data_IF_710111841901
#
_entry.id   IF_710111841901
#
_cell.length_a   1.000
_cell.length_b   1.000
_cell.length_c   1.000
_cell.angle_alpha   90.00
_cell.angle_beta   90.00
_cell.angle_gamma   90.00
#
_symmetry.space_group_name_H-M   'P 1'
#
loop_
_entity.id
_entity.type
_entity.pdbx_description
1 polymer ?
#
# COMPACT_ATOMS: atom_id res chain seq x y z
N UNK A 1 31.82 35.69 -38.64
CA UNK A 1 31.56 34.00 -38.65
C UNK A 1 30.77 34.04 -37.43
N UNK A 2 29.53 33.94 -38.18
CA UNK A 2 28.10 33.34 -37.17
C UNK A 2 28.25 32.69 -37.43
N UNK A 3 27.99 31.06 -36.68
CA UNK A 3 27.59 29.99 -36.82
C UNK A 3 25.75 30.02 -36.41
N UNK A 4 24.97 30.15 -37.52
CA UNK A 4 23.26 30.45 -37.30
C UNK A 4 23.01 28.49 -36.86
N UNK A 5 22.98 28.36 -35.43
CA UNK A 5 22.54 27.37 -34.99
C UNK A 5 21.40 27.02 -35.62
N UNK A 6 21.04 26.31 -36.23
CA UNK A 6 19.83 25.72 -36.64
C UNK A 6 19.09 24.77 -36.02
N UNK A 7 18.11 25.83 -34.77
CA UNK A 7 17.46 24.91 -33.81
C UNK A 7 16.48 24.03 -34.70
N UNK A 8 16.73 22.37 -34.29
CA UNK A 8 15.75 21.55 -34.85
C UNK A 8 14.62 21.80 -34.24
N UNK A 9 13.32 21.47 -35.16
CA UNK A 9 11.89 21.69 -34.51
C UNK A 9 11.65 20.55 -33.30
N UNK A 10 12.42 19.15 -33.47
CA UNK A 10 12.13 18.48 -32.09
C UNK A 10 12.85 19.11 -30.39
N UNK A 11 13.99 20.10 -30.92
CA UNK A 11 14.64 20.36 -29.24
C UNK A 11 13.58 20.85 -28.90
N UNK A 12 12.76 21.68 -28.90
CA UNK A 12 11.98 22.73 -27.97
C UNK A 12 10.91 21.79 -27.81
N UNK A 13 10.32 21.04 -28.65
CA UNK A 13 9.44 19.81 -28.21
C UNK A 13 9.80 18.86 -27.02
N UNK A 14 10.92 18.36 -27.38
CA UNK A 14 11.94 17.87 -26.27
C UNK A 14 12.15 18.45 -24.67
N UNK A 15 12.59 19.92 -25.02
CA UNK A 15 12.93 20.65 -23.93
C UNK A 15 11.72 20.76 -23.08
N UNK A 16 10.62 21.10 -23.53
CA UNK A 16 9.06 21.04 -23.07
C UNK A 16 8.51 19.81 -22.42
N UNK A 17 9.10 18.73 -22.91
CA UNK A 17 8.41 17.24 -22.06
C UNK A 17 9.36 17.10 -21.22
N UNK A 18 11.00 17.67 -21.18
CA UNK A 18 11.95 17.37 -20.05
C UNK A 18 11.05 17.59 -18.96
N UNK A 19 11.10 19.19 -19.27
CA UNK A 19 10.60 19.85 -18.18
C UNK A 19 8.68 19.64 -17.57
N UNK A 20 7.92 19.31 -18.57
CA UNK A 20 7.10 18.46 -17.44
C UNK A 20 7.53 17.37 -17.07
N UNK A 21 8.22 16.64 -17.32
CA UNK A 21 8.05 15.10 -16.15
C UNK A 21 8.71 15.42 -14.93
N UNK A 22 10.11 16.79 -15.16
CA UNK A 22 10.70 16.95 -14.53
C UNK A 22 10.25 17.69 -12.75
N UNK A 23 8.90 18.69 -13.33
CA UNK A 23 7.84 18.96 -12.68
C UNK A 23 7.06 18.24 -11.88
N UNK A 24 6.73 16.98 -13.15
CA UNK A 24 5.79 15.83 -12.33
C UNK A 24 6.55 15.21 -11.37
N UNK A 25 7.51 14.57 -11.47
CA UNK A 25 8.35 13.63 -10.80
C UNK A 25 9.02 14.70 -9.37
N UNK A 26 8.96 15.89 -9.67
CA UNK A 26 9.19 17.01 -8.53
C UNK A 26 8.35 17.03 -7.73
N UNK A 27 7.35 17.05 -8.23
CA UNK A 27 5.65 16.93 -7.52
C UNK A 27 5.64 16.07 -6.40
N UNK A 28 6.15 14.75 -7.69
CA UNK A 28 5.70 13.84 -6.67
C UNK A 28 7.00 13.18 -5.25
N UNK A 29 7.99 13.84 -5.64
CA UNK A 29 9.31 13.36 -4.78
C UNK A 29 8.85 14.30 -3.35
N UNK A 30 8.27 15.46 -3.51
CA UNK A 30 7.50 16.28 -2.71
C UNK A 30 6.27 15.90 -1.63
N UNK A 31 5.45 15.03 -2.29
CA UNK A 31 4.87 14.45 -1.17
C UNK A 31 4.83 13.55 -0.63
N UNK A 32 6.09 12.77 -1.27
CA UNK A 32 6.42 11.56 -0.60
C UNK A 32 7.53 11.92 0.84
N UNK A 33 7.56 12.79 0.16
CA UNK A 33 8.60 13.39 1.49
C UNK A 33 7.81 14.40 2.25
N UNK A 34 6.89 14.57 2.04
CA UNK A 34 5.72 14.80 3.15
C UNK A 34 5.16 14.07 4.08
N UNK A 35 5.05 12.82 3.12
CA UNK A 35 4.79 11.36 3.96
C UNK A 35 5.47 11.15 5.18
N UNK A 36 6.67 10.75 4.41
CA UNK A 36 7.74 10.54 5.39
C UNK A 36 8.19 11.74 6.26
N UNK A 37 7.54 12.69 6.41
CA UNK A 37 7.59 13.57 7.67
C UNK A 37 7.08 13.48 8.68
N UNK A 38 5.67 13.30 7.46
CA UNK A 38 4.35 12.54 8.83
C UNK A 38 4.68 11.52 9.64
N UNK A 39 5.03 10.30 9.12
CA UNK A 39 5.65 9.22 9.67
C UNK A 39 6.76 9.37 10.77
N UNK A 40 7.82 10.29 10.31
CA UNK A 40 8.56 10.50 11.26
C UNK A 40 8.14 11.04 12.47
N UNK A 41 7.16 12.37 12.35
CA UNK A 41 6.58 13.05 13.35
C UNK A 41 5.47 12.15 14.40
N UNK A 42 4.96 11.28 13.83
CA UNK A 42 4.11 10.00 14.50
C UNK A 42 4.84 9.20 15.51
N UNK A 43 6.06 9.01 14.67
CA UNK A 43 7.19 7.44 15.33
C UNK A 43 7.85 8.87 16.57
N UNK A 44 8.40 10.26 16.50
CA UNK A 44 8.72 10.88 17.40
C UNK A 44 7.89 11.39 18.05
N UNK A 45 6.48 11.74 18.57
CA UNK A 45 5.23 11.58 19.12
C UNK A 45 5.11 10.72 20.18
N UNK A 46 4.71 9.25 19.17
CA UNK A 46 4.40 8.33 20.26
C UNK A 46 5.93 8.29 20.80
N UNK A 47 7.29 8.00 20.91
CA UNK A 47 8.41 8.16 21.50
C UNK A 47 8.36 9.09 23.19
N UNK A 48 7.23 9.54 22.80
CA UNK A 48 7.46 11.29 23.86
C UNK A 48 6.16 10.38 24.82
N UNK A 49 4.81 9.94 24.14
CA UNK A 49 3.85 9.93 25.12
C UNK A 49 3.70 8.29 26.07
N UNK A 50 4.64 7.31 24.75
CA UNK A 50 4.59 5.86 25.82
C UNK A 50 5.72 5.67 26.61
N UNK A 51 5.70 4.97 27.31
CA UNK A 51 6.31 4.22 28.04
C UNK A 51 7.79 3.41 27.52
N UNK A 52 9.14 3.46 27.34
CA UNK A 52 10.24 2.50 26.87
C UNK A 52 9.45 1.06 26.54
N UNK A 53 8.82 0.60 27.57
CA UNK A 53 8.54 -1.23 27.43
C UNK A 53 7.10 -0.86 26.55
N UNK A 54 6.06 0.20 26.23
CA UNK A 54 4.95 0.18 25.95
C UNK A 54 5.40 0.52 24.42
N UNK A 55 6.59 1.40 23.84
CA UNK A 55 6.93 1.44 22.45
C UNK A 55 7.70 0.59 21.60
N UNK A 56 8.16 -0.49 23.28
CA UNK A 56 8.99 -1.97 22.79
C UNK A 56 7.82 -2.56 21.84
N UNK A 57 6.92 -2.82 22.48
CA UNK A 57 5.93 -3.06 22.30
C UNK A 57 5.09 -3.51 20.88
N UNK A 58 4.75 -1.57 20.75
CA UNK A 58 4.58 -1.40 19.69
C UNK A 58 5.04 -1.55 18.26
N UNK A 59 6.29 -1.45 18.60
CA UNK A 59 7.04 -1.30 17.73
C UNK A 59 7.33 -3.09 17.28
N UNK A 60 7.18 -3.85 17.94
CA UNK A 60 7.40 -5.37 17.61
C UNK A 60 6.19 -5.72 17.07
N UNK A 61 5.36 -5.67 17.73
CA UNK A 61 3.79 -5.89 17.10
C UNK A 61 3.87 -5.10 15.47
N UNK A 62 4.21 -3.82 15.28
CA UNK A 62 3.86 -3.31 13.96
C UNK A 62 5.14 -4.02 12.64
N UNK A 63 6.53 -4.38 13.38
CA UNK A 63 7.34 -5.23 12.42
C UNK A 63 6.47 -6.66 12.03
N UNK A 64 6.47 -7.39 13.13
CA UNK A 64 5.30 -8.52 12.71
C UNK A 64 4.56 -8.40 12.18
N UNK A 65 3.53 -7.53 11.88
CA UNK A 65 1.87 -7.15 11.03
C UNK A 65 3.01 -6.55 9.53
N UNK A 66 3.89 -5.85 9.59
CA UNK A 66 4.97 -5.84 8.44
C UNK A 66 4.72 -7.15 7.63
N UNK A 67 5.62 -7.93 8.10
CA UNK A 67 5.51 -9.65 7.68
C UNK A 67 4.11 -10.36 7.42
N UNK A 68 3.43 -10.17 8.03
CA UNK A 68 1.90 -10.50 7.79
C UNK A 68 1.68 -10.35 6.77
N UNK A 69 1.48 -8.65 6.41
CA UNK A 69 0.91 -8.27 5.56
C UNK A 69 1.31 -8.51 4.21
N UNK A 70 3.19 -8.44 4.26
CA UNK A 70 3.60 -8.81 3.15
C UNK A 70 3.37 -10.40 2.74
N UNK A 71 2.81 -11.01 3.65
CA UNK A 71 2.63 -12.75 3.26
C UNK A 71 1.12 -12.30 2.49
N UNK A 72 0.17 -11.61 3.42
CA UNK A 72 -1.19 -11.40 3.17
C UNK A 72 -1.16 -10.76 1.17
N UNK A 73 -0.35 -9.95 0.69
CA UNK A 73 -0.49 -8.95 -0.35
C UNK A 73 0.01 -10.49 -1.70
N UNK A 74 1.11 -11.67 -0.88
CA UNK A 74 0.97 -12.89 -2.06
C UNK A 74 1.27 -12.82 -3.47
N UNK A 75 2.41 -11.53 -3.88
CA UNK A 75 2.64 -11.11 -5.02
C UNK A 75 1.52 -10.49 -5.70
N UNK A 76 0.23 -10.27 -5.35
CA UNK A 76 -0.38 -9.57 -6.19
C UNK A 76 -0.17 -8.32 -6.49
N UNK A 77 0.70 -7.56 -5.87
CA UNK A 77 1.58 -6.36 -6.57
C UNK A 77 2.04 -6.13 -7.89
N UNK A 78 2.79 -7.36 -8.04
CA UNK A 78 3.22 -7.83 -9.38
C UNK A 78 2.25 -7.91 -10.26
N UNK A 79 1.56 -8.89 -9.95
CA UNK A 79 0.30 -9.08 -11.17
C UNK A 79 -0.58 -8.30 -11.29
N UNK A 80 -0.97 -7.26 -10.45
CA UNK A 80 -1.19 -5.80 -11.07
C UNK A 80 -0.61 -4.74 -11.70
N UNK A 81 0.67 -4.48 -11.53
CA UNK A 81 1.82 -3.83 -12.21
C UNK A 81 1.37 -4.32 -13.50
N UNK A 82 1.88 -5.41 -13.92
CA UNK A 82 1.89 -6.03 -15.30
C UNK A 82 0.86 -5.97 -15.87
N UNK A 83 -0.69 -6.56 -15.31
CA UNK A 83 -1.99 -7.25 -16.21
C UNK A 83 -2.03 -6.12 -16.00
N UNK A 84 -2.60 -5.15 -15.14
CA UNK A 84 -3.73 -4.02 -15.20
C UNK A 84 -3.80 -3.18 -16.26
N UNK A 85 -2.20 -2.81 -16.66
CA UNK A 85 -2.23 -1.43 -17.87
C UNK A 85 -2.44 -2.05 -19.12
N UNK A 86 -2.12 -3.37 -19.18
CA UNK A 86 -2.06 -4.41 -20.65
C UNK A 86 -3.48 -4.73 -20.75
N UNK A 87 -4.50 -4.63 -20.24
CA UNK A 87 -6.33 -5.23 -19.83
C UNK A 87 -6.50 -3.94 -20.17
N UNK A 88 -6.22 -2.45 -19.31
CA UNK A 88 -6.77 -1.50 -20.04
C UNK A 88 -6.68 -0.51 -20.83
N UNK A 89 -4.81 -0.92 -21.49
CA UNK A 89 -4.83 -0.29 -22.80
C UNK A 89 -5.45 -1.15 -23.76
N UNK A 90 -6.06 -2.24 -23.56
CA UNK A 90 -7.33 -3.14 -24.75
C UNK A 90 -8.51 -2.55 -25.00
N UNK A 91 -8.82 -1.26 -23.70
CA UNK A 91 -10.16 -0.90 -23.31
C UNK A 91 -10.97 -1.97 -22.36
N UNK A 92 -10.70 -3.15 -22.11
CA UNK A 92 -10.91 -4.07 -21.56
C UNK A 92 -11.56 -3.81 -19.78
N UNK A 93 -12.78 -2.74 -19.85
CA UNK A 93 -13.00 -2.89 -18.78
C UNK A 93 -13.67 -4.06 -17.72
N UNK A 94 -14.12 -4.72 -18.26
CA UNK A 94 -14.70 -6.30 -17.66
C UNK A 94 -13.46 -7.29 -17.06
N UNK A 95 -12.42 -7.11 -18.13
CA UNK A 95 -10.96 -7.80 -18.00
C UNK A 95 -10.48 -6.83 -16.62
N UNK A 96 -10.65 -5.70 -16.23
CA UNK A 96 -10.18 -5.09 -15.24
C UNK A 96 -9.97 -5.20 -13.92
N UNK A 97 -12.06 -5.26 -14.11
CA UNK A 97 -12.90 -5.46 -12.70
C UNK A 97 -12.74 -6.97 -12.41
N UNK A 98 -12.52 -7.54 -13.04
CA UNK A 98 -12.67 -9.27 -12.84
C UNK A 98 -10.95 -9.64 -12.37
N UNK A 99 -10.01 -9.05 -13.03
CA UNK A 99 -8.40 -8.60 -12.28
C UNK A 99 -8.48 -8.43 -10.90
N UNK A 100 -9.49 -7.33 -10.67
CA UNK A 100 -9.21 -6.34 -9.71
C UNK A 100 -10.30 -7.09 -8.46
N UNK A 101 -10.83 -7.65 -8.87
CA UNK A 101 -12.20 -8.95 -7.56
C UNK A 101 -11.23 -10.14 -7.54
N UNK A 102 -10.68 -10.76 -8.49
CA UNK A 102 -9.63 -11.95 -7.67
C UNK A 102 -8.50 -11.52 -7.31
N UNK A 103 -8.00 -10.45 -7.42
CA UNK A 103 -6.97 -9.87 -6.20
C UNK A 103 -7.41 -9.87 -5.47
N UNK A 104 -8.80 -9.10 -4.96
CA UNK A 104 -9.16 -8.69 -3.77
C UNK A 104 -9.59 -10.55 -3.18
N UNK A 105 -9.99 -11.03 -3.64
CA UNK A 105 -10.61 -12.27 -2.94
C UNK A 105 -9.22 -12.66 -2.83
N UNK A 106 -8.25 -13.02 -3.54
CA UNK A 106 -6.83 -13.76 -2.82
C UNK A 106 -6.41 -12.83 -1.79
N UNK A 107 -6.02 -11.81 -1.57
CA UNK A 107 -5.86 -10.97 -0.96
C UNK A 107 -6.25 -11.22 0.58
N UNK A 108 -7.97 -11.18 0.75
CA UNK A 108 -9.06 -11.58 1.49
C UNK A 108 -9.26 -12.88 2.14
N UNK A 109 -8.80 -14.20 1.50
CA UNK A 109 -8.79 -15.56 1.98
C UNK A 109 -7.10 -15.59 2.58
N UNK A 110 -6.25 -14.96 1.65
CA UNK A 110 -4.78 -15.04 2.57
C UNK A 110 -4.84 -14.06 4.04
N UNK A 111 -5.19 -13.37 3.74
CA UNK A 111 -5.44 -12.21 5.19
C UNK A 111 -6.72 -13.17 6.04
N UNK A 112 -7.63 -13.77 5.60
CA UNK A 112 -8.58 -14.23 6.62
C UNK A 112 -7.89 -15.52 7.34
N UNK A 113 -7.46 -16.51 6.44
CA UNK A 113 -6.55 -17.72 7.37
C UNK A 113 -5.56 -17.24 8.38
N UNK A 114 -4.71 -15.86 7.91
CA UNK A 114 -3.34 -15.41 8.63
C UNK A 114 -3.87 -14.82 9.99
N UNK A 115 -4.97 -14.39 10.23
CA UNK A 115 -5.79 -13.67 11.12
C UNK A 115 -6.37 -14.97 11.48
N UNK A 116 -7.33 -16.15 11.40
CA UNK A 116 -7.35 -17.12 12.11
C UNK A 116 -6.47 -17.69 12.90
N UNK A 117 -4.99 -17.97 12.22
CA UNK A 117 -3.84 -18.42 12.59
C UNK A 117 -3.50 -17.57 13.69
N UNK A 118 -3.37 -16.62 13.81
CA UNK A 118 -3.09 -15.58 14.83
C UNK A 118 -4.15 -16.02 16.08
N UNK A 119 -5.35 -16.12 16.03
CA UNK A 119 -6.32 -16.20 16.46
C UNK A 119 -6.36 -17.50 17.48
N UNK A 120 -5.85 -18.41 16.28
CA UNK A 120 -5.85 -20.07 17.25
C UNK A 120 -4.27 -20.26 17.60
N UNK A 121 -3.27 -19.31 17.69
CA UNK A 121 -2.40 -19.78 18.37
C UNK A 121 -1.82 -18.45 18.92
N UNK A 122 -2.88 -17.85 19.49
CA UNK A 122 -3.19 -16.22 20.92
C UNK A 122 -2.02 -16.53 22.27
N UNK A 123 -2.80 -18.25 22.63
CA UNK A 123 -1.80 -18.66 23.54
C UNK A 123 -0.76 -18.96 23.52
N UNK A 124 -0.06 -19.77 22.55
CA UNK A 124 1.13 -20.44 22.16
C UNK A 124 2.08 -18.98 22.52
N UNK A 125 1.60 -17.67 21.61
CA UNK A 125 2.49 -16.49 21.42
C UNK A 125 2.44 -15.96 22.60
N UNK A 126 1.17 -15.85 23.10
CA UNK A 126 1.61 -15.74 25.27
C UNK A 126 2.59 -16.03 25.30
N UNK A 127 2.71 -17.52 25.53
CA UNK A 127 3.65 -18.15 26.33
C UNK A 127 5.42 -18.11 26.09
N UNK A 128 5.09 -17.91 24.76
CA UNK A 128 6.47 -17.89 24.54
C UNK A 128 7.07 -16.40 24.07
N UNK A 129 6.31 -15.13 24.19
CA UNK A 129 6.96 -13.83 23.81
C UNK A 129 6.39 -12.71 25.61
N UNK A 130 5.67 -13.78 26.61
CA UNK A 130 5.48 -13.57 27.75
C UNK A 130 5.17 -11.42 28.17
N UNK A 131 5.20 -11.38 27.07
CA UNK A 131 5.06 -9.88 26.93
C UNK A 131 3.46 -9.17 26.53
N UNK A 132 2.38 -10.12 26.71
CA UNK A 132 1.23 -9.70 26.73
C UNK A 132 0.78 -8.98 25.08
N UNK A 133 1.74 -9.68 24.35
CA UNK A 133 1.32 -8.88 23.13
C UNK A 133 0.42 -9.47 21.84
N UNK A 134 -0.25 -10.69 22.38
CA UNK A 134 -1.07 -11.83 21.64
C UNK A 134 -2.23 -10.92 20.85
N UNK A 135 -2.91 -10.29 22.35
CA UNK A 135 -3.85 -9.70 22.24
C UNK A 135 -3.79 -8.03 21.11
N UNK A 136 -2.79 -7.40 21.37
CA UNK A 136 -1.83 -6.27 20.21
C UNK A 136 -2.06 -6.96 18.63
N UNK A 137 -1.29 -8.16 18.64
CA UNK A 137 -0.97 -8.76 17.72
C UNK A 137 -2.11 -9.25 17.05
N UNK A 138 -3.53 -9.69 17.79
CA UNK A 138 -4.76 -10.01 17.21
C UNK A 138 -5.61 -8.74 16.75
N UNK A 139 -5.75 -7.78 17.75
CA UNK A 139 -6.40 -6.63 16.84
C UNK A 139 -5.38 -5.99 15.78
N UNK A 140 -4.05 -5.70 15.95
CA UNK A 140 -3.45 -5.69 14.69
C UNK A 140 -3.73 -6.11 13.37
N UNK A 141 -3.82 -7.45 13.18
CA UNK A 141 -3.72 -8.74 12.35
C UNK A 141 -5.43 -8.19 11.58
N UNK A 142 -6.80 -7.71 12.60
CA UNK A 142 -7.63 -7.54 11.89
C UNK A 142 -7.95 -6.31 11.25
N UNK A 143 -7.34 -5.28 12.00
CA UNK A 143 -7.00 -4.03 11.76
C UNK A 143 -6.44 -3.77 10.43
N UNK A 144 -5.06 -4.74 10.18
CA UNK A 144 -4.38 -4.68 9.19
C UNK A 144 -5.26 -4.83 7.56
N UNK A 145 -6.32 -5.14 7.70
CA UNK A 145 -6.91 -5.49 6.36
C UNK A 145 -6.81 -4.35 5.18
N UNK A 146 -7.16 -2.63 6.27
CA UNK A 146 -7.02 -1.85 5.56
C UNK A 146 -5.87 -1.33 4.77
N UNK A 147 -4.51 -1.58 5.91
CA UNK A 147 -3.58 -1.66 5.32
C UNK A 147 -2.86 -2.28 4.10
N UNK A 148 -3.36 -3.73 3.73
CA UNK A 148 -3.51 -4.75 2.95
C UNK A 148 -4.03 -4.05 1.31
N UNK A 149 -5.08 -3.38 1.92
CA UNK A 149 -5.91 -3.39 0.54
C UNK A 149 -5.32 -1.75 0.37
N UNK A 150 -4.98 -1.08 0.86
CA UNK A 150 -4.25 0.77 0.53
C UNK A 150 -2.93 -0.03 0.10
N UNK A 151 -2.21 -0.79 0.19
CA UNK A 151 -1.00 -1.32 -0.22
C UNK A 151 -1.64 -1.91 -2.23
N UNK A 152 -2.23 -2.92 -2.37
CA UNK A 152 -2.55 -3.54 -3.33
C UNK A 152 -3.27 -2.84 -4.45
N UNK A 153 -4.26 -1.40 -3.88
CA UNK A 153 -4.70 -0.46 -4.32
C UNK A 153 -3.81 0.28 -5.12
N UNK A 154 -2.71 0.74 -4.11
CA UNK A 154 -1.31 1.51 -4.28
C UNK A 154 -0.85 0.98 -5.63
N UNK A 155 -0.52 0.02 -6.17
CA UNK A 155 0.05 -0.69 -6.80
C UNK A 155 -0.59 -0.85 -8.01
N UNK A 156 -1.61 -0.94 -7.85
CA UNK A 156 -2.78 -0.67 -8.83
C UNK A 156 -3.05 0.86 -9.69
N UNK A 157 -2.82 1.95 -8.93
CA UNK A 157 -2.93 3.07 -9.37
C UNK A 157 -1.53 3.82 -9.69
N UNK A 158 -0.63 2.58 -9.01
CA UNK A 158 0.66 3.19 -10.06
C UNK A 158 0.81 2.32 -11.56
N UNK A 159 0.26 1.46 -11.55
CA UNK A 159 0.22 0.59 -12.94
C UNK A 159 -0.94 1.81 -13.96
N UNK A 160 -1.31 2.38 -13.92
CA UNK A 160 -2.34 3.37 -14.26
C UNK A 160 -1.74 4.25 -14.65
N UNK A 161 -0.32 4.71 -14.18
CA UNK A 161 0.20 5.98 -13.87
C UNK A 161 -0.30 6.92 -13.08
N UNK A 162 -1.33 6.86 -12.44
CA UNK A 162 -2.27 7.75 -11.37
C UNK A 162 -1.19 8.38 -10.24
N UNK A 163 0.08 8.14 -10.25
CA UNK A 163 0.77 8.88 -8.91
C UNK A 163 0.61 10.01 -8.40
N UNK A 164 -0.13 11.22 -8.96
CA UNK A 164 -0.51 12.49 -8.38
C UNK A 164 -1.17 12.70 -7.20
N UNK A 165 -2.63 11.75 -7.64
CA UNK A 165 -3.57 10.52 -6.56
C UNK A 165 -3.09 10.21 -5.26
N UNK A 166 -2.52 9.32 -5.48
CA UNK A 166 -1.56 8.81 -4.46
C UNK A 166 -1.03 9.44 -3.55
N UNK A 167 0.13 10.61 -4.59
CA UNK A 167 0.84 11.85 -3.23
C UNK A 167 0.31 12.93 -2.36
N UNK A 168 -1.35 13.26 -2.81
CA UNK A 168 -2.18 13.72 -2.50
C UNK A 168 -2.92 12.82 -1.15
N UNK A 169 -3.07 11.80 -1.42
CA UNK A 169 -4.19 11.19 -0.49
C UNK A 169 -3.20 10.35 0.44
N UNK A 170 -1.92 10.03 0.42
CA UNK A 170 -1.20 9.53 1.48
C UNK A 170 -1.29 10.06 2.27
N UNK A 171 -0.63 11.80 2.29
CA UNK A 171 -0.17 12.81 3.57
C UNK A 171 -1.64 13.12 3.83
N UNK A 172 -2.83 12.94 3.59
CA UNK A 172 -4.42 13.85 4.25
C UNK A 172 -4.55 12.51 5.21
N UNK A 173 -4.36 10.83 4.37
CA UNK A 173 -4.76 10.13 5.24
C UNK A 173 -3.66 9.92 6.72
N UNK A 174 -2.28 10.41 6.62
CA UNK A 174 -1.51 10.65 7.84
C UNK A 174 -1.79 11.46 8.52
N UNK A 175 -2.11 12.63 8.36
CA UNK A 175 -2.65 13.95 9.12
C UNK A 175 -3.71 13.36 10.14
N UNK A 176 -5.07 12.42 9.27
CA UNK A 176 -6.25 11.90 9.65
C UNK A 176 -5.57 11.03 10.74
N UNK A 177 -4.69 10.06 10.37
CA UNK A 177 -4.03 9.37 11.85
C UNK A 177 -3.19 9.51 12.32
N UNK A 178 -2.54 11.16 12.20
CA UNK A 178 -1.73 11.43 13.68
C UNK A 178 -2.74 12.13 14.73
N UNK A 179 -3.79 13.03 13.96
CA UNK A 179 -4.82 13.45 14.72
C UNK A 179 -5.51 12.62 15.81
N UNK A 180 -5.85 11.54 15.03
CA UNK A 180 -6.96 10.44 16.03
C UNK A 180 -5.78 10.02 17.15
N UNK A 181 -5.06 9.05 16.54
CA UNK A 181 -3.86 8.99 17.54
C UNK A 181 -3.36 10.06 18.75
N UNK A 182 -3.56 11.15 18.29
CA UNK A 182 -3.45 12.05 19.55
C UNK A 182 -4.98 12.31 20.46
N UNK A 183 -5.94 12.26 19.37
CA UNK A 183 -7.26 12.03 20.71
C UNK A 183 -7.41 10.95 21.28
N UNK A 184 -6.84 9.96 20.80
CA UNK A 184 -6.81 8.44 21.83
C UNK A 184 -5.71 8.28 22.62
N UNK A 185 -4.91 8.56 22.38
CA UNK A 185 -3.72 8.51 23.48
C UNK A 185 -4.29 10.04 24.26
N UNK A 186 -5.09 11.20 24.41
CA UNK A 186 -5.40 12.06 25.37
C UNK A 186 -6.59 11.68 25.98
N UNK A 187 -7.77 10.55 24.58
CA UNK A 187 -8.53 10.01 25.63
C UNK A 187 -8.36 8.53 26.63
N UNK A 188 -6.99 8.08 26.91
CA UNK A 188 -6.33 6.97 27.48
C UNK A 188 -6.41 5.90 27.26
N UNK A 189 -6.53 5.52 25.41
CA UNK A 189 -6.88 4.46 24.93
C UNK A 189 -5.50 3.98 24.82
N UNK A 190 -4.53 4.14 25.14
CA UNK A 190 -3.30 3.75 25.00
C UNK A 190 -2.49 3.30 23.80
N UNK A 191 -1.87 2.21 23.42
CA UNK A 191 -1.71 1.52 22.28
C UNK A 191 -2.86 0.88 21.64
N UNK A 192 -3.74 0.69 21.81
CA UNK A 192 -5.05 0.44 21.36
C UNK A 192 -5.44 1.58 20.55
N UNK A 193 -5.50 2.45 20.83
CA UNK A 193 -6.20 3.47 20.24
C UNK A 193 -5.18 3.80 19.00
N UNK A 194 -4.04 3.90 19.21
CA UNK A 194 -2.95 4.19 18.05
C UNK A 194 -3.26 3.03 16.83
N UNK A 195 -3.00 1.92 17.20
CA UNK A 195 -3.64 0.80 16.28
C UNK A 195 -4.82 1.02 15.22
N UNK A 196 -5.80 1.27 16.51
CA UNK A 196 -6.91 1.66 15.83
C UNK A 196 -7.06 2.85 14.73
N UNK A 197 -6.59 4.46 14.87
CA UNK A 197 -6.16 5.06 14.51
C UNK A 197 -5.82 4.78 13.10
N UNK A 198 -4.55 4.41 12.61
CA UNK A 198 -3.72 3.64 11.83
C UNK A 198 -4.66 2.60 11.11
N UNK A 199 -5.52 2.02 11.29
CA UNK A 199 -6.30 1.29 10.83
C UNK A 199 -7.24 2.14 10.03
N UNK A 200 -8.25 3.22 10.95
CA UNK A 200 -8.86 4.39 10.31
C UNK A 200 -8.33 4.89 9.20
N UNK A 201 -6.78 5.44 9.26
CA UNK A 201 -6.85 6.37 8.25
C UNK A 201 -5.64 5.42 7.19
N UNK A 202 -5.88 4.18 7.15
CA UNK A 202 -5.07 3.12 5.81
C UNK A 202 -6.44 2.75 5.25
N UNK A 203 -8.29 2.64 5.76
CA UNK A 203 -9.41 2.27 5.56
C UNK A 203 -9.70 3.70 4.77
N UNK A 204 -9.67 4.77 5.48
CA UNK A 204 -9.90 6.02 4.40
C UNK A 204 -9.31 5.69 3.10
N UNK A 205 -8.10 5.89 3.32
CA UNK A 205 -7.20 6.16 1.81
C UNK A 205 -7.68 4.67 0.91
N UNK A 206 -7.60 3.15 1.52
CA UNK A 206 -8.02 2.12 0.67
C UNK A 206 -9.22 2.86 -0.04
N UNK A 207 -10.35 3.86 0.97
CA UNK A 207 -11.75 3.51 0.27
C UNK A 207 -11.58 4.84 -1.16
N UNK A 208 -10.56 5.98 -0.63
CA UNK A 208 -9.99 7.02 -1.58
C UNK A 208 -9.35 6.14 -3.27
N UNK A 209 -8.40 5.32 -3.11
CA UNK A 209 -8.17 4.44 -3.82
C UNK A 209 -9.14 4.02 -4.66
N UNK A 210 -9.81 3.18 -4.06
CA UNK A 210 -10.81 2.42 -4.49
C UNK A 210 -11.50 3.06 -5.61
N UNK A 211 -12.19 4.29 -5.02
CA UNK A 211 -13.28 4.79 -5.89
C UNK A 211 -12.68 5.51 -7.13
N UNK A 212 -11.26 5.85 -6.73
CA UNK A 212 -10.48 6.78 -7.86
C UNK A 212 -10.39 5.53 -9.30
N UNK A 213 -9.61 4.46 -8.66
CA UNK A 213 -9.78 3.60 -9.61
C UNK A 213 -10.67 3.30 -10.23
N UNK A 214 -11.67 2.74 -9.85
CA UNK A 214 -13.48 2.70 -9.98
C UNK A 214 -13.92 3.57 -10.91
N UNK A 215 -13.91 5.18 -10.64
CA UNK A 215 -14.00 6.30 -11.80
C UNK A 215 -13.21 6.33 -13.10
N UNK A 216 -11.78 5.75 -12.62
CA UNK A 216 -10.81 5.65 -14.25
C UNK A 216 -11.44 4.48 -15.18
N UNK A 217 -11.42 3.49 -14.55
CA UNK A 217 -11.53 2.03 -15.27
C UNK A 217 -13.01 2.02 -15.76
N UNK A 218 -14.21 3.31 -14.97
CA UNK A 218 -15.56 3.13 -15.85
C UNK A 218 -15.53 4.16 -17.20
N UNK A 219 -14.77 4.95 -17.15
CA UNK A 219 -14.20 6.03 -17.92
C UNK A 219 -13.49 5.36 -19.07
N UNK A 220 -12.93 4.09 -19.19
CA UNK A 220 -12.30 3.51 -20.80
C UNK A 220 -13.23 2.82 -21.68
N UNK A 221 -13.49 3.52 -22.46
CA UNK A 221 -14.12 2.74 -23.50
C UNK A 221 -13.89 0.96 -23.51
N UNK A 222 -14.36 0.54 -23.55
CA UNK A 222 -14.75 -1.14 -23.76
C UNK A 222 -15.85 -2.21 -24.10
N UNK A 223 -15.09 -2.50 -25.17
CA UNK A 223 -15.82 -3.67 -25.91
C UNK A 223 -15.46 -4.87 -25.15
N UNK A 224 -16.65 -5.98 -24.89
CA UNK A 224 -16.38 -7.32 -24.00
C UNK A 224 -15.23 -8.24 -24.31
N UNK A 225 -13.90 -8.17 -23.02
CA UNK A 225 -13.19 -9.04 -23.34
C UNK A 225 -12.98 -10.17 -22.41
N UNK A 226 -12.24 -11.31 -22.85
CA UNK A 226 -12.02 -12.62 -22.31
C UNK A 226 -11.19 -12.37 -20.58
N UNK A 227 -12.01 -13.18 -20.62
CA UNK A 227 -11.64 -13.67 -18.62
C UNK A 227 -10.29 -14.00 -17.84
N UNK A 228 -9.72 -13.51 -17.59
CA UNK A 228 -8.16 -13.48 -17.03
C UNK A 228 -8.53 -15.03 -15.90
N UNK A 229 -7.88 -15.82 -16.64
CA UNK A 229 -7.59 -16.93 -16.12
C UNK A 229 -6.68 -17.48 -14.48
N UNK A 230 -7.50 -18.00 -13.57
CA UNK A 230 -6.70 -17.93 -12.21
C UNK A 230 -5.84 -18.24 -12.59
N UNK A 231 -4.97 -19.45 -12.72
CA UNK A 231 -3.79 -19.96 -13.23
C UNK A 231 -2.69 -18.95 -13.32
N UNK A 232 -3.42 -18.15 -14.38
CA UNK A 232 -1.89 -16.93 -14.91
C UNK A 232 -1.69 -15.90 -14.36
N UNK A 233 -2.83 -15.21 -12.70
CA UNK A 233 -2.69 -14.68 -11.85
C UNK A 233 -2.26 -15.07 -10.83
N UNK A 234 -2.17 -16.50 -10.55
CA UNK A 234 -1.14 -17.14 -9.47
C UNK A 234 0.00 -17.35 -9.79
N UNK A 235 0.49 -17.90 -10.99
CA UNK A 235 1.82 -18.33 -11.32
C UNK A 235 2.52 -16.88 -11.42
N UNK A 236 1.91 -15.91 -12.02
CA UNK A 236 3.13 -14.69 -11.58
C UNK A 236 2.82 -14.04 -9.99
N UNK A 237 2.06 -14.14 -9.58
CA UNK A 237 2.20 -13.93 -7.87
C UNK A 237 2.93 -15.08 -7.46
N UNK A 238 3.06 -15.80 -7.99
CA UNK A 238 4.42 -17.31 -7.49
C UNK A 238 5.65 -16.57 -7.67
N UNK A 239 5.33 -15.81 -8.69
CA UNK A 239 7.12 -15.17 -9.15
C UNK A 239 7.73 -14.27 -7.96
N UNK A 240 7.77 -14.39 -7.14
CA UNK A 240 8.59 -13.53 -5.73
C UNK A 240 9.09 -14.57 -5.04
N UNK A 241 8.12 -15.78 -4.91
CA UNK A 241 8.81 -17.10 -4.27
C UNK A 241 10.73 -17.15 -4.77
N UNK A 242 10.80 -17.59 -6.12
CA UNK A 242 12.14 -17.53 -6.29
C UNK A 242 13.43 -16.34 -5.98
N UNK A 243 13.02 -15.17 -5.99
CA UNK A 243 13.39 -14.01 -5.13
C UNK A 243 13.68 -13.65 -4.10
N UNK A 244 12.53 -14.20 -3.25
CA UNK A 244 13.07 -14.17 -1.86
C UNK A 244 14.14 -15.16 -1.47
N UNK A 245 14.10 -16.36 -2.15
CA UNK A 245 15.05 -17.37 -1.87
C UNK A 245 16.39 -17.49 -2.52
N UNK A 246 16.54 -16.34 -3.50
CA UNK A 246 17.68 -15.77 -3.76
C UNK A 246 17.84 -14.60 -2.61
N UNK A 247 17.37 -13.91 -2.24
CA UNK A 247 17.75 -12.72 -1.36
C UNK A 247 17.81 -13.91 0.04
N UNK A 248 16.96 -14.70 0.48
CA UNK A 248 17.56 -15.13 1.94
C UNK A 248 18.66 -16.25 1.37
N UNK A 249 19.47 -16.44 0.24
CA UNK A 249 20.20 -17.27 0.07
C UNK A 249 21.61 -16.67 0.26
N UNK A 250 21.45 -15.01 0.58
CA UNK A 250 22.96 -14.45 0.55
C UNK A 250 23.06 -13.72 1.54
N UNK A 251 21.87 -13.86 2.19
CA UNK A 251 22.34 -13.22 3.46
C UNK A 251 23.29 -13.94 4.42
#
# INVERSE_FOLDING_TARGET
>A
MASNGISRPGDATVAGLADRTTGLVGWTIAWRATSAVATLALGAFLIRQLSPSEYGRYTFVLSVLVYIALLATFGQDQGLLRYLPEVLGRGDRAGARDLLRKSAIAVFAVWALTSVTVFVFRPLIDSLLQAHVADLLALGTVLLLGGIATGVLSFALVAIYDMRSQAIATPIAGALTLALAVIFLRGGAGLNGVLVAGAIGQSALTLVYFLILMRRINRASGIPGDRIGWRRLLLYASGWLPSLLIASAVG
#
